data_IF_735912420799
#
_entry.id   IF_735912420799
#
_cell.length_a   1.000
_cell.length_b   1.000
_cell.length_c   1.000
_cell.angle_alpha   90.00
_cell.angle_beta   90.00
_cell.angle_gamma   90.00
#
_symmetry.space_group_name_H-M   'P 1'
#
loop_
_entity.id
_entity.type
_entity.pdbx_description
1 polymer ?
#
# COMPACT_ATOMS: atom_id res chain seq x y z
N UNK A 1 -5.16 -14.22 -0.30
CA UNK A 1 -5.26 -12.96 -0.05
C UNK A 1 -3.55 -12.21 -0.70
N UNK A 2 -3.66 -11.14 -0.97
CA UNK A 2 -2.01 -11.21 -1.64
C UNK A 2 -0.48 -10.46 -0.60
N UNK A 3 0.43 -10.51 -0.50
CA UNK A 3 1.52 -9.79 0.01
C UNK A 3 1.11 -8.50 0.30
N UNK A 4 1.91 -7.56 1.23
CA UNK A 4 1.40 -6.42 1.34
C UNK A 4 2.46 -5.65 0.34
N UNK A 5 1.73 -4.68 -0.33
CA UNK A 5 3.03 -3.70 -1.88
C UNK A 5 3.83 -3.15 -0.84
N UNK A 6 4.74 -2.98 -1.74
CA UNK A 6 5.69 -1.94 -1.09
C UNK A 6 5.60 -0.52 0.45
N UNK A 7 4.47 -0.10 -0.73
CA UNK A 7 3.89 0.95 0.49
C UNK A 7 2.78 0.79 1.08
N UNK A 8 2.52 0.26 1.69
CA UNK A 8 1.30 -0.43 2.29
C UNK A 8 2.53 -0.73 3.61
N UNK A 9 3.43 -2.18 3.15
CA UNK A 9 4.68 -1.93 4.03
C UNK A 9 5.52 -1.19 4.85
N UNK A 10 5.47 -0.25 4.23
CA UNK A 10 6.35 1.12 4.46
C UNK A 10 4.95 1.82 5.75
N UNK A 11 4.40 1.92 5.28
CA UNK A 11 3.09 2.19 6.20
C UNK A 11 2.97 1.48 7.46
N UNK A 12 2.74 0.49 7.41
CA UNK A 12 2.57 -0.69 8.22
C UNK A 12 3.66 -0.85 9.29
N UNK A 13 4.64 -0.95 8.54
CA UNK A 13 6.08 -0.62 9.71
C UNK A 13 5.98 0.89 10.56
N UNK A 14 5.38 2.11 10.21
CA UNK A 14 5.20 3.16 10.45
C UNK A 14 4.58 3.19 11.47
N UNK A 15 3.20 2.48 11.56
CA UNK A 15 2.29 2.29 12.76
C UNK A 15 2.63 1.22 13.41
N UNK A 16 3.22 0.15 13.06
CA UNK A 16 3.41 -0.94 13.60
C UNK A 16 4.91 -0.12 15.10
N UNK A 17 5.37 0.18 14.50
CA UNK A 17 6.84 1.23 15.46
C UNK A 17 5.71 1.84 16.42
N UNK A 18 4.85 2.48 15.87
CA UNK A 18 4.53 3.61 17.21
C UNK A 18 3.82 2.49 17.96
N UNK A 19 2.72 1.74 17.58
CA UNK A 19 1.92 1.17 18.67
C UNK A 19 2.85 0.25 19.78
N UNK A 20 4.01 -0.80 19.03
CA UNK A 20 5.50 -1.52 19.53
C UNK A 20 5.59 -0.49 20.89
N UNK A 21 5.65 0.68 20.42
CA UNK A 21 6.61 1.60 21.96
C UNK A 21 5.59 2.48 22.28
N UNK A 22 4.08 2.25 22.19
CA UNK A 22 3.22 2.66 23.08
C UNK A 22 2.45 2.33 24.26
N UNK A 23 2.95 0.13 23.38
CA UNK A 23 2.12 -0.77 24.58
C UNK A 23 3.35 -0.72 25.97
N UNK A 24 2.54 -0.98 26.96
CA UNK A 24 3.53 -1.63 28.40
C UNK A 24 2.65 -2.40 28.65
N UNK A 25 3.33 -3.27 29.53
CA UNK A 25 3.17 -4.44 30.63
C UNK A 25 2.32 -5.35 30.28
N UNK A 26 1.19 -5.58 30.57
CA UNK A 26 0.08 -6.69 29.68
C UNK A 26 -0.26 -6.42 28.38
N UNK A 27 -0.09 -4.94 28.45
CA UNK A 27 -0.70 -4.48 26.48
C UNK A 27 -0.16 -5.17 25.63
N UNK A 28 1.38 -4.88 26.04
CA UNK A 28 2.81 -5.46 25.32
C UNK A 28 2.29 -7.30 24.98
N UNK A 29 1.93 -7.83 25.95
CA UNK A 29 2.14 -9.49 26.29
C UNK A 29 0.86 -9.49 25.04
N UNK A 30 -0.25 -8.85 25.35
CA UNK A 30 -1.35 -9.02 24.48
C UNK A 30 -0.87 -9.07 23.34
N UNK A 31 -0.41 -8.39 22.81
CA UNK A 31 -0.13 -7.82 21.00
C UNK A 31 1.08 -8.67 20.92
N UNK A 32 2.08 -9.25 21.90
CA UNK A 32 2.82 -10.15 21.22
C UNK A 32 2.22 -11.60 21.05
N UNK A 33 1.12 -11.92 21.90
CA UNK A 33 0.75 -12.88 21.70
C UNK A 33 -0.47 -13.15 20.18
N UNK A 34 -1.16 -11.58 19.97
CA UNK A 34 -1.65 -11.87 18.71
C UNK A 34 -0.77 -11.82 17.51
N UNK A 35 0.47 -11.15 17.75
CA UNK A 35 1.38 -11.58 16.71
C UNK A 35 1.83 -12.74 16.10
N UNK A 36 2.06 -13.20 17.57
CA UNK A 36 3.12 -14.66 16.98
C UNK A 36 1.60 -15.71 17.00
N UNK A 37 0.24 -15.77 17.07
CA UNK A 37 -1.09 -16.55 17.23
C UNK A 37 -1.20 -16.29 15.56
N UNK A 38 -0.52 -15.01 14.63
CA UNK A 38 -0.57 -15.07 13.26
C UNK A 38 0.22 -15.02 12.11
N UNK A 39 1.39 -15.16 12.98
CA UNK A 39 2.79 -15.68 12.06
C UNK A 39 3.41 -16.56 12.49
N UNK A 40 3.12 -17.01 13.51
CA UNK A 40 3.80 -18.66 13.70
C UNK A 40 2.57 -19.68 14.33
N UNK A 41 2.59 -20.48 13.13
CA UNK A 41 1.17 -21.78 13.35
C UNK A 41 1.49 -22.43 14.48
N UNK A 42 2.78 -23.18 14.93
CA UNK A 42 3.50 -24.08 16.03
C UNK A 42 3.37 -23.10 17.63
N UNK A 43 3.26 -21.74 18.01
CA UNK A 43 2.94 -20.82 18.89
C UNK A 43 1.81 -21.26 19.83
N UNK A 44 1.86 -21.31 20.81
CA UNK A 44 1.03 -21.62 21.87
C UNK A 44 1.02 -20.41 22.92
N UNK A 45 0.05 -19.94 23.35
CA UNK A 45 0.19 -18.70 24.45
C UNK A 45 0.15 -19.51 25.65
N UNK A 46 0.57 -19.26 26.40
CA UNK A 46 0.77 -19.27 28.05
C UNK A 46 0.07 -18.41 28.42
N UNK A 47 -1.27 -19.17 29.34
CA UNK A 47 -1.97 -18.03 29.88
C UNK A 47 -1.74 -18.08 31.89
N UNK A 48 -1.70 -17.72 32.33
CA UNK A 48 -1.53 -17.42 34.20
C UNK A 48 -2.72 -18.74 34.33
N UNK A 49 -2.74 -19.69 35.39
CA UNK A 49 -4.01 -20.45 35.69
C UNK A 49 -4.09 -20.60 37.15
N UNK A 50 -4.22 -19.78 37.73
CA UNK A 50 -5.00 -20.46 39.66
C UNK A 50 -3.75 -19.94 40.51
N UNK A 51 -3.31 -21.08 40.52
CA UNK A 51 -2.10 -21.36 42.11
C UNK A 51 -1.23 -21.61 40.81
N UNK A 52 -0.94 -22.08 39.85
CA UNK A 52 -0.41 -22.79 39.03
C UNK A 52 0.95 -21.50 38.03
N UNK A 53 0.36 -20.20 38.55
CA UNK A 53 1.21 -19.21 37.25
C UNK A 53 1.21 -19.37 36.22
N UNK A 54 2.31 -18.90 35.03
CA UNK A 54 2.41 -18.94 33.97
C UNK A 54 3.66 -19.95 33.76
N UNK A 55 4.37 -19.85 34.96
CA UNK A 55 5.44 -21.13 34.81
C UNK A 55 6.86 -20.44 34.06
N UNK A 56 7.04 -18.58 34.47
CA UNK A 56 8.14 -18.01 33.70
C UNK A 56 8.23 -18.14 32.46
N UNK A 57 7.18 -17.81 31.76
CA UNK A 57 6.76 -17.79 30.44
C UNK A 57 5.16 -17.45 29.62
N UNK A 58 5.60 -16.69 28.53
CA UNK A 58 3.77 -16.04 28.00
C UNK A 58 3.65 -16.95 27.21
N UNK A 59 4.40 -17.30 26.38
CA UNK A 59 4.24 -18.09 25.23
C UNK A 59 5.36 -19.62 24.55
N UNK A 60 5.14 -20.57 23.92
CA UNK A 60 5.75 -21.34 23.71
C UNK A 60 5.78 -21.48 22.06
N UNK A 61 6.52 -21.65 21.32
CA UNK A 61 6.46 -22.17 20.06
C UNK A 61 7.35 -24.13 20.53
N UNK A 62 6.39 -24.66 19.88
CA UNK A 62 6.58 -26.33 19.62
C UNK A 62 8.03 -26.94 18.80
N UNK A 63 7.89 -26.53 17.92
CA UNK A 63 9.02 -27.24 16.68
C UNK A 63 10.30 -26.43 17.28
N UNK A 64 10.52 -25.33 17.66
CA UNK A 64 11.88 -24.59 17.39
C UNK A 64 12.33 -25.04 19.11
N UNK A 65 11.38 -25.25 20.41
CA UNK A 65 11.76 -25.37 21.54
C UNK A 65 11.34 -23.85 21.72
N UNK A 66 11.23 -22.96 21.73
CA UNK A 66 11.55 -20.97 21.99
C UNK A 66 10.65 -21.09 23.15
N UNK A 67 10.65 -20.53 24.40
CA UNK A 67 10.17 -20.17 25.01
C UNK A 67 10.25 -18.66 25.32
N UNK A 68 8.99 -17.49 25.01
CA UNK A 68 9.09 -16.96 25.07
C UNK A 68 8.80 -15.71 26.40
N UNK A 69 9.23 -14.31 27.21
CA UNK A 69 8.97 -14.01 27.79
C UNK A 69 9.35 -12.34 27.90
N UNK A 70 8.03 -11.27 28.34
CA UNK A 70 7.87 -10.32 27.47
C UNK A 70 8.01 -8.89 28.71
N UNK A 71 8.82 -8.53 28.06
CA UNK A 71 9.26 -7.22 29.29
C UNK A 71 8.68 -6.21 28.68
N UNK A 72 8.23 -4.91 28.57
CA UNK A 72 7.40 -4.29 28.34
C UNK A 72 7.34 -2.99 29.51
N UNK A 73 8.12 -2.59 29.83
CA UNK A 73 8.09 -1.55 31.32
C UNK A 73 8.02 0.17 30.59
N UNK A 74 7.02 0.49 31.11
CA UNK A 74 6.39 2.00 30.91
C UNK A 74 7.70 3.04 30.85
N UNK A 75 8.12 2.60 31.94
CA UNK A 75 9.71 3.14 32.59
C UNK A 75 10.69 2.36 32.73
N UNK A 76 11.89 2.16 31.72
CA UNK A 76 13.18 1.54 32.07
C UNK A 76 14.06 1.66 33.58
N UNK A 77 13.74 0.43 34.17
CA UNK A 77 14.40 0.11 35.15
C UNK A 77 15.23 -1.25 35.10
N UNK A 78 16.73 -0.77 34.83
CA UNK A 78 17.70 -2.14 34.83
C UNK A 78 17.41 -3.02 35.82
N UNK A 79 17.23 -2.49 37.00
CA UNK A 79 17.49 -3.79 38.41
C UNK A 79 16.25 -4.34 38.40
N UNK A 80 14.64 -3.78 37.94
CA UNK A 80 13.73 -4.31 37.83
C UNK A 80 13.55 -5.70 36.82
N UNK A 81 13.99 -5.05 35.95
CA UNK A 81 13.72 -6.14 34.30
C UNK A 81 14.73 -7.37 34.97
N UNK A 82 15.89 -6.75 35.55
CA UNK A 82 17.25 -8.29 35.83
C UNK A 82 16.80 -9.16 36.95
N UNK A 83 15.47 -8.78 37.94
CA UNK A 83 14.79 -9.11 39.17
C UNK A 83 13.76 -10.18 38.52
N UNK A 84 12.91 -9.58 37.81
CA UNK A 84 11.88 -10.02 36.30
C UNK A 84 12.73 -11.30 35.77
N UNK A 85 13.91 -10.99 35.00
CA UNK A 85 14.32 -11.98 34.23
C UNK A 85 14.94 -12.99 34.85
N UNK A 86 15.54 -13.41 36.12
CA UNK A 86 16.55 -14.37 36.63
C UNK A 86 14.93 -14.95 36.92
N UNK A 87 14.22 -14.33 37.99
CA UNK A 87 12.96 -15.29 38.43
C UNK A 87 12.02 -15.99 37.28
N UNK A 88 11.70 -15.33 36.25
CA UNK A 88 10.57 -15.82 35.10
C UNK A 88 12.00 -16.81 34.80
N UNK A 89 12.93 -17.00 34.50
CA UNK A 89 14.51 -17.65 33.98
C UNK A 89 14.67 -18.87 35.00
N UNK A 90 14.84 -19.04 36.13
CA UNK A 90 14.45 -19.68 37.40
C UNK A 90 13.29 -20.92 37.30
N UNK A 91 12.39 -19.83 37.44
CA UNK A 91 10.85 -20.78 36.90
C UNK A 91 10.70 -21.50 35.65
N UNK A 92 11.16 -21.03 34.79
CA UNK A 92 10.96 -21.53 33.60
C UNK A 92 11.91 -23.16 33.63
N UNK A 93 13.19 -22.78 34.46
CA UNK A 93 14.43 -23.72 34.26
C UNK A 93 13.74 -25.08 35.51
N UNK A 94 13.24 -24.57 35.92
CA UNK A 94 12.42 -25.69 37.68
C UNK A 94 11.45 -25.96 37.09
N UNK A 95 10.49 -25.73 35.96
CA UNK A 95 9.00 -26.03 35.99
C UNK A 95 8.70 -27.04 34.57
N UNK A 96 9.98 -26.35 33.48
CA UNK A 96 9.62 -26.65 32.38
C UNK A 96 11.17 -26.98 31.81
N UNK A 97 12.05 -27.49 32.27
CA UNK A 97 13.19 -28.42 31.98
C UNK A 97 13.10 -29.41 30.83
N UNK A 98 13.87 -29.69 29.98
CA UNK A 98 13.54 -30.28 28.63
C UNK A 98 12.59 -30.35 27.54
N UNK A 99 11.37 -28.81 28.11
CA UNK A 99 10.45 -28.77 27.38
C UNK A 99 10.98 -26.97 25.89
N UNK A 100 11.74 -26.37 26.79
CA UNK A 100 12.85 -25.40 25.94
C UNK A 100 14.09 -25.86 25.30
N UNK A 101 14.67 -25.48 24.40
CA UNK A 101 15.95 -25.31 23.73
C UNK A 101 16.26 -23.37 24.03
N UNK A 102 15.72 -22.88 23.68
CA UNK A 102 15.86 -21.32 23.62
C UNK A 102 14.71 -21.11 24.79
N UNK A 103 15.42 -19.60 25.09
CA UNK A 103 14.93 -18.96 26.16
C UNK A 103 15.10 -17.55 25.75
N UNK A 104 13.76 -16.73 25.24
CA UNK A 104 13.71 -15.55 24.47
C UNK A 104 12.97 -14.19 25.51
N UNK A 105 14.08 -13.39 25.14
CA UNK A 105 13.42 -11.63 25.99
C UNK A 105 12.86 -11.02 24.90
N UNK A 106 11.96 -10.87 24.68
CA UNK A 106 10.69 -10.08 24.54
C UNK A 106 10.92 -8.96 24.68
N UNK A 107 11.08 -7.69 24.17
CA UNK A 107 11.21 -6.06 24.85
C UNK A 107 10.57 -5.11 23.66
N UNK A 108 10.05 -3.98 24.15
CA UNK A 108 9.64 -3.06 23.35
C UNK A 108 10.14 -1.93 22.97
N UNK A 109 11.80 -1.58 23.55
CA UNK A 109 12.68 -0.86 23.80
C UNK A 109 12.84 0.10 22.77
N UNK A 110 12.84 1.06 22.48
CA UNK A 110 12.39 2.44 21.59
C UNK A 110 13.79 2.62 20.95
N UNK A 111 14.78 2.45 21.73
CA UNK A 111 16.14 2.57 21.46
C UNK A 111 16.43 1.22 20.64
N UNK A 112 17.22 1.95 19.55
CA UNK A 112 17.76 0.51 18.59
C UNK A 112 19.27 0.12 19.08
N UNK A 113 18.83 -0.98 20.12
CA UNK A 113 19.59 -1.93 20.54
C UNK A 113 19.03 -2.23 21.80
N UNK A 114 19.87 -3.26 22.73
CA UNK A 114 19.49 -3.47 23.99
C UNK A 114 20.14 -2.89 24.88
N UNK A 115 19.10 -2.70 25.96
CA UNK A 115 20.66 -1.81 27.59
C UNK A 115 21.68 -2.55 27.41
N UNK A 116 22.90 -2.08 27.72
CA UNK A 116 24.16 -2.69 28.25
C UNK A 116 23.95 -4.05 29.56
N UNK A 117 23.39 -3.67 30.07
CA UNK A 117 23.05 -4.37 31.73
C UNK A 117 22.29 -5.63 31.25
N UNK A 118 21.52 -5.38 30.28
CA UNK A 118 20.74 -6.29 29.56
C UNK A 118 21.71 -7.50 28.68
N UNK A 119 22.16 -7.23 27.80
CA UNK A 119 23.22 -8.14 27.07
C UNK A 119 24.35 -8.87 28.36
N UNK A 120 24.78 -8.00 29.43
CA UNK A 120 25.69 -8.89 30.37
C UNK A 120 24.41 -9.50 30.93
N UNK A 121 23.70 -9.41 30.86
CA UNK A 121 22.50 -10.65 32.23
C UNK A 121 22.17 -11.66 30.73
N UNK A 122 21.70 -11.25 29.61
CA UNK A 122 22.11 -12.69 28.65
C UNK A 122 22.91 -13.36 27.91
N UNK A 123 23.94 -12.51 28.32
CA UNK A 123 25.59 -13.10 28.27
C UNK A 123 25.55 -14.46 29.72
N UNK A 124 25.75 -14.13 30.51
CA UNK A 124 24.96 -14.51 31.97
C UNK A 124 25.01 -16.06 32.12
N UNK A 125 23.17 -15.42 31.61
CA UNK A 125 22.34 -16.44 31.78
C UNK A 125 23.12 -17.89 30.39
N UNK A 126 23.40 -17.46 29.65
CA UNK A 126 23.92 -18.06 28.44
C UNK A 126 25.01 -19.26 29.08
N UNK A 127 25.98 -18.75 29.96
CA UNK A 127 27.14 -19.09 31.03
C UNK A 127 26.80 -20.53 31.99
N UNK A 128 25.26 -19.62 32.76
CA UNK A 128 25.02 -20.63 33.83
C UNK A 128 24.22 -22.06 33.32
N UNK A 129 23.23 -21.41 32.47
CA UNK A 129 22.36 -22.61 31.56
C UNK A 129 22.73 -23.71 30.90
N UNK A 130 24.24 -23.37 30.32
CA UNK A 130 24.41 -24.40 29.02
C UNK A 130 23.60 -25.83 29.20
N UNK A 131 22.93 -26.47 28.39
CA UNK A 131 22.67 -25.95 26.62
C UNK A 131 21.69 -25.16 26.23
N UNK A 132 20.92 -24.66 27.19
CA UNK A 132 20.32 -23.67 26.58
C UNK A 132 20.64 -22.33 26.41
N UNK A 133 20.08 -22.11 24.85
CA UNK A 133 20.72 -20.97 24.37
C UNK A 133 19.51 -19.36 24.57
N UNK A 134 20.15 -18.64 24.60
CA UNK A 134 19.36 -17.15 25.46
C UNK A 134 19.66 -16.01 23.77
N UNK A 135 18.07 -15.72 23.45
CA UNK A 135 18.13 -14.49 22.50
C UNK A 135 16.99 -13.36 22.68
N UNK A 136 17.39 -12.25 22.32
CA UNK A 136 16.54 -11.42 22.50
C UNK A 136 15.53 -11.22 20.95
N UNK A 137 14.45 -10.38 21.22
CA UNK A 137 13.37 -10.40 20.20
C UNK A 137 12.84 -8.89 20.76
N UNK A 138 13.30 -7.84 20.05
CA UNK A 138 13.22 -6.43 20.32
C UNK A 138 12.09 -5.86 18.70
N UNK A 139 12.14 -4.52 19.02
CA UNK A 139 10.93 -4.37 17.62
C UNK A 139 11.21 -4.33 16.27
N UNK A 140 12.49 -4.40 16.14
CA UNK A 140 12.94 -4.83 13.90
C UNK A 140 12.64 -6.10 13.95
N UNK A 141 12.71 -7.22 15.10
CA UNK A 141 12.80 -8.23 15.12
C UNK A 141 11.45 -8.83 14.85
N UNK A 142 10.55 -8.25 15.84
CA UNK A 142 8.99 -8.75 15.67
C UNK A 142 8.59 -8.13 14.85
N UNK A 143 8.93 -7.08 13.72
CA UNK A 143 8.65 -5.92 12.50
C UNK A 143 8.79 -7.60 11.49
N UNK A 144 9.70 -8.13 11.79
CA UNK A 144 10.34 -9.38 10.70
C UNK A 144 9.06 -10.75 10.70
N UNK A 145 8.51 -11.05 12.09
CA UNK A 145 7.88 -11.47 11.87
C UNK A 145 6.46 -11.54 11.61
N UNK A 146 5.78 -9.86 12.09
CA UNK A 146 4.96 -9.27 11.10
C UNK A 146 4.85 -8.85 9.79
N UNK A 147 5.95 -9.23 9.15
CA UNK A 147 6.09 -9.19 7.53
C UNK A 147 5.41 -10.39 7.09
N UNK A 148 5.60 -11.29 7.56
CA UNK A 148 4.58 -13.02 6.89
C UNK A 148 3.53 -12.53 6.37
N UNK A 149 2.64 -11.50 7.35
CA UNK A 149 1.03 -11.73 7.36
C UNK A 149 0.58 -10.70 6.07
N UNK A 150 0.03 -11.48 5.76
CA UNK A 150 -1.39 -10.43 4.62
C UNK A 150 -1.70 -9.53 5.29
N UNK A 151 -2.50 -8.04 4.31
CA UNK A 151 -3.09 -6.75 4.63
C UNK A 151 -4.35 -6.72 5.45
N UNK A 152 -4.83 -7.96 5.73
CA UNK A 152 -6.37 -8.14 6.18
C UNK A 152 -5.19 -8.67 7.62
N UNK A 153 -4.79 -9.59 7.83
CA UNK A 153 -4.26 -10.01 9.21
C UNK A 153 -3.63 -8.65 9.79
N UNK A 154 -2.47 -7.82 9.42
CA UNK A 154 -1.63 -6.98 9.64
C UNK A 154 -2.86 -5.75 10.29
N UNK A 155 -3.57 -5.44 9.25
CA UNK A 155 -4.59 -4.52 9.79
C UNK A 155 -5.52 -4.68 10.98
N UNK A 156 -5.93 -6.44 11.41
CA UNK A 156 -6.28 -6.50 12.23
C UNK A 156 -5.04 -6.25 13.51
N UNK A 157 -4.32 -6.94 13.03
CA UNK A 157 -2.77 -6.86 14.16
C UNK A 157 -2.70 -5.25 14.59
N UNK A 158 -3.02 -4.39 13.78
CA UNK A 158 -2.49 -3.23 14.09
C UNK A 158 -3.44 -2.15 14.37
N UNK A 159 -4.69 -2.60 14.46
CA UNK A 159 -6.22 -2.00 14.57
C UNK A 159 -6.51 -1.07 13.57
N UNK A 160 -5.61 -1.36 12.38
CA UNK A 160 -5.53 0.34 11.53
C UNK A 160 -5.73 -0.16 10.19
N UNK A 161 -6.79 0.11 9.31
CA UNK A 161 -7.08 0.18 8.26
C UNK A 161 -5.74 1.20 7.73
N UNK A 162 -5.30 -0.05 6.63
CA UNK A 162 -3.84 0.75 5.44
C UNK A 162 -4.57 0.72 4.56
N UNK A 163 -4.85 2.42 4.53
CA UNK A 163 -6.01 3.32 3.54
C UNK A 163 -5.20 3.42 1.87
N UNK A 164 -4.05 2.73 1.95
CA UNK A 164 -3.31 2.16 0.54
C UNK A 164 -4.12 1.52 -0.08
N UNK A 165 -4.68 1.56 -1.05
CA UNK A 165 -5.88 0.17 -1.22
C UNK A 165 -4.60 -0.50 -2.22
N UNK A 166 -4.79 -1.59 -3.07
CA UNK A 166 -4.54 -2.20 -4.43
C UNK A 166 -4.55 -1.36 -5.35
N UNK A 167 -3.42 -1.37 -5.89
CA UNK A 167 -3.42 -0.63 -7.66
C UNK A 167 -4.92 -0.92 -7.64
N UNK A 168 -5.85 -0.34 -8.12
CA UNK A 168 -6.99 -0.40 -8.62
C UNK A 168 -6.87 -0.05 -10.35
N UNK A 169 -6.86 -0.54 -11.27
CA UNK A 169 -7.32 -0.43 -12.66
C UNK A 169 -8.22 0.50 -12.73
N UNK A 170 -8.09 1.87 -13.39
CA UNK A 170 -9.31 2.60 -13.66
C UNK A 170 -10.46 2.37 -14.09
N UNK A 171 -11.57 2.00 -14.00
CA UNK A 171 -13.13 1.14 -14.03
C UNK A 171 -12.26 -0.23 -14.56
N UNK A 172 -12.62 -1.19 -14.00
CA UNK A 172 -12.84 -2.56 -14.84
C UNK A 172 -13.13 -3.09 -15.74
N UNK A 173 -13.95 -1.91 -16.43
CA UNK A 173 -14.93 -1.96 -17.74
C UNK A 173 -14.05 -1.59 -19.21
N UNK A 174 -12.67 -0.78 -18.74
CA UNK A 174 -11.49 -0.14 -19.51
C UNK A 174 -10.46 -0.95 -19.75
N UNK A 175 -10.02 -2.28 -18.70
CA UNK A 175 -8.75 -2.57 -19.08
C UNK A 175 -8.70 -3.59 -19.86
N UNK A 176 -10.50 -4.00 -20.62
CA UNK A 176 -10.11 -5.24 -22.04
C UNK A 176 -10.53 -4.32 -23.30
N UNK A 177 -10.47 -2.74 -22.93
CA UNK A 177 -10.16 -2.11 -24.23
C UNK A 177 -9.09 -1.21 -24.34
N UNK A 178 -8.09 -1.19 -23.01
CA UNK A 178 -6.61 -1.02 -23.23
C UNK A 178 -5.94 -2.13 -23.54
N UNK A 179 -6.55 -3.40 -23.32
CA UNK A 179 -5.81 -4.77 -23.90
C UNK A 179 -5.88 -4.89 -25.16
N UNK A 180 -6.98 -4.61 -25.84
CA UNK A 180 -7.62 -4.66 -26.84
C UNK A 180 -6.69 -3.37 -27.84
N UNK A 181 -6.37 -2.35 -27.17
CA UNK A 181 -5.41 -1.34 -28.06
C UNK A 181 -4.12 -1.74 -28.42
N UNK A 182 -3.73 -2.01 -27.22
CA UNK A 182 -2.39 -2.70 -27.37
C UNK A 182 -2.21 -3.72 -27.95
N UNK A 183 -2.54 -4.59 -28.30
CA UNK A 183 -2.60 -5.58 -29.03
C UNK A 183 -3.07 -5.08 -30.70
N UNK A 184 -3.74 -3.95 -30.52
CA UNK A 184 -3.56 -4.03 -32.08
C UNK A 184 -3.12 -2.64 -32.85
N UNK A 185 -2.24 -2.07 -31.50
CA UNK A 185 -1.39 -0.89 -32.20
C UNK A 185 -0.88 -0.83 -33.50
N UNK A 186 -1.46 0.49 -33.94
CA UNK A 186 -0.43 0.75 -35.48
C UNK A 186 0.92 0.66 -35.23
N UNK A 187 1.77 0.07 -36.60
CA UNK A 187 2.68 0.15 -36.66
C UNK A 187 3.44 1.14 -37.38
N UNK A 188 4.59 1.85 -37.06
CA UNK A 188 5.19 2.84 -37.19
C UNK A 188 4.89 3.62 -38.84
N UNK A 189 4.99 3.11 -39.74
CA UNK A 189 4.29 2.91 -41.35
C UNK A 189 2.90 2.82 -41.74
N UNK A 190 2.25 2.45 -40.46
CA UNK A 190 0.27 2.40 -40.51
C UNK A 190 -0.11 3.76 -39.58
N UNK A 191 0.96 4.40 -39.11
CA UNK A 191 0.10 5.81 -38.81
C UNK A 191 -0.15 6.81 -39.95
N UNK A 192 -1.66 6.74 -39.40
CA UNK A 192 -2.78 8.11 -40.30
C UNK A 192 -2.53 9.39 -39.56
N UNK A 193 -2.37 10.13 -41.17
CA UNK A 193 -2.36 11.59 -40.56
C UNK A 193 -4.00 11.80 -39.99
N UNK A 194 -3.92 12.19 -38.80
CA UNK A 194 -4.71 12.85 -38.10
C UNK A 194 -4.85 14.48 -38.01
N UNK A 195 -6.23 14.28 -38.27
CA UNK A 195 -6.45 16.13 -38.18
C UNK A 195 -6.30 16.60 -36.52
N UNK A 196 -5.42 17.78 -36.29
CA UNK A 196 -5.28 17.95 -35.18
C UNK A 196 -6.47 17.96 -34.35
N UNK A 197 -7.00 17.88 -33.24
CA UNK A 197 -8.01 18.59 -32.07
C UNK A 197 -8.46 19.87 -32.00
N UNK A 198 -9.64 20.45 -32.81
CA UNK A 198 -10.10 21.89 -32.39
C UNK A 198 -9.17 22.72 -32.27
N UNK A 199 -8.46 23.72 -32.52
CA UNK A 199 -7.51 24.88 -31.64
C UNK A 199 -8.31 25.35 -30.75
N UNK A 200 -9.73 25.75 -30.96
CA UNK A 200 -10.88 26.60 -30.17
C UNK A 200 -11.21 26.25 -29.19
N UNK A 201 -11.25 24.62 -29.12
CA UNK A 201 -11.45 23.75 -27.79
C UNK A 201 -10.47 23.91 -27.21
N UNK A 202 -8.78 23.60 -27.28
CA UNK A 202 -7.86 23.56 -27.06
C UNK A 202 -7.65 24.35 -26.03
N UNK A 203 -7.68 25.92 -26.71
CA UNK A 203 -7.48 27.27 -25.83
C UNK A 203 -8.71 27.18 -25.77
N UNK A 204 -9.54 27.34 -25.55
CA UNK A 204 -10.81 27.87 -24.30
C UNK A 204 -10.28 26.58 -22.77
N UNK A 205 -10.25 25.51 -23.01
CA UNK A 205 -10.04 24.73 -22.16
C UNK A 205 -8.50 25.36 -21.36
N UNK A 206 -7.52 26.07 -21.51
CA UNK A 206 -6.48 26.47 -21.45
C UNK A 206 -5.36 25.25 -21.58
N UNK A 207 -5.73 24.42 -22.33
CA UNK A 207 -4.75 22.63 -22.59
C UNK A 207 -3.58 23.78 -22.70
N UNK A 208 -2.56 23.34 -22.65
CA UNK A 208 -0.79 23.26 -22.83
C UNK A 208 -0.43 22.87 -24.51
N UNK A 209 0.67 22.96 -25.01
CA UNK A 209 1.41 22.13 -25.62
C UNK A 209 1.39 20.90 -25.90
N UNK A 210 1.74 20.70 -24.52
CA UNK A 210 2.29 19.49 -24.52
C UNK A 210 0.89 18.17 -24.39
N UNK A 211 0.04 18.50 -23.54
CA UNK A 211 -1.29 17.94 -23.82
C UNK A 211 -1.55 17.91 -25.38
N UNK A 212 -1.83 18.97 -26.08
CA UNK A 212 -2.25 18.70 -27.24
C UNK A 212 -1.32 17.81 -28.11
N UNK A 213 -0.09 17.93 -27.92
CA UNK A 213 0.58 16.89 -28.83
C UNK A 213 0.24 15.83 -28.50
N UNK A 214 -0.01 14.98 -27.24
CA UNK A 214 -0.13 13.62 -26.94
C UNK A 214 -1.89 13.45 -27.13
N UNK A 215 -2.77 14.33 -27.14
CA UNK A 215 -4.05 14.47 -27.60
C UNK A 215 -3.80 13.58 -29.31
N UNK A 216 -2.87 14.39 -30.21
CA UNK A 216 -2.60 14.03 -31.57
C UNK A 216 -2.19 12.77 -32.02
N UNK A 217 -1.29 12.68 -30.96
CA UNK A 217 -0.37 11.25 -30.90
C UNK A 217 -2.07 9.97 -30.10
N UNK A 218 -2.71 10.56 -29.34
CA UNK A 218 -3.91 9.60 -29.37
C UNK A 218 -5.33 9.41 -30.08
N UNK A 219 -5.43 10.14 -30.78
CA UNK A 219 -6.01 10.35 -31.91
C UNK A 219 -5.77 9.59 -33.42
N UNK A 220 -4.67 9.02 -33.48
CA UNK A 220 -4.69 7.98 -34.28
C UNK A 220 -5.10 6.79 -33.94
N UNK A 221 -5.16 6.44 -32.47
CA UNK A 221 -5.71 4.86 -32.03
C UNK A 221 -7.31 5.25 -32.24
N UNK A 222 -8.16 6.34 -32.28
CA UNK A 222 -9.58 6.52 -32.03
C UNK A 222 -10.62 5.38 -32.55
N UNK A 223 -9.86 5.01 -34.23
CA UNK A 223 -10.92 3.84 -34.66
C UNK A 223 -10.73 2.59 -34.58
N UNK A 224 -9.49 1.96 -33.25
CA UNK A 224 -9.36 1.15 -33.20
C UNK A 224 -10.28 0.92 -32.13
N UNK A 225 -11.22 2.11 -31.12
CA UNK A 225 -11.94 2.18 -29.86
C UNK A 225 -13.79 1.83 -30.68
N UNK A 226 -13.28 2.50 -31.72
CA UNK A 226 -14.78 2.60 -32.36
C UNK A 226 -14.92 0.85 -33.15
N UNK A 227 -13.94 0.24 -33.73
CA UNK A 227 -14.33 -1.01 -33.67
C UNK A 227 -14.29 -1.21 -32.29
N UNK A 228 -13.74 -1.61 -31.04
CA UNK A 228 -13.63 -2.28 -30.20
C UNK A 228 -15.40 -2.10 -29.60
N UNK A 229 -15.95 -1.57 -30.11
CA UNK A 229 -17.48 -0.82 -29.62
C UNK A 229 -18.40 -1.45 -30.22
N UNK A 230 -18.05 -1.53 -31.98
CA UNK A 230 -18.67 -1.59 -32.69
C UNK A 230 -18.94 -3.39 -32.43
N UNK A 231 -17.66 -4.04 -32.19
CA UNK A 231 -17.72 -5.46 -32.18
C UNK A 231 -18.20 -6.06 -30.73
N UNK A 232 -19.23 -5.17 -29.89
CA UNK A 232 -19.91 -5.72 -28.49
C UNK A 232 -20.66 -6.20 -29.02
N UNK A 233 -21.41 -7.21 -28.04
CA UNK A 233 -22.87 -7.25 -28.49
C UNK A 233 -23.81 -6.69 -27.51
N UNK A 234 -23.24 -5.61 -26.68
CA UNK A 234 -23.77 -4.65 -25.95
C UNK A 234 -23.83 -3.36 -26.62
N UNK A 235 -25.08 -2.93 -27.38
CA UNK A 235 -24.81 -1.87 -28.29
C UNK A 235 -24.86 -0.23 -27.04
N UNK A 236 -25.06 -0.24 -25.71
CA UNK A 236 -24.97 0.71 -24.90
C UNK A 236 -23.93 0.86 -24.52
N UNK A 237 -22.54 -0.42 -24.77
CA UNK A 237 -21.32 -0.18 -24.00
C UNK A 237 -20.69 1.07 -23.94
N UNK A 238 -20.68 1.47 -25.23
CA UNK A 238 -20.37 3.13 -25.78
C UNK A 238 -20.36 4.00 -24.66
N UNK A 239 -22.25 4.22 -24.90
CA UNK A 239 -22.50 5.40 -24.00
C UNK A 239 -22.69 5.40 -23.14
N UNK A 240 -22.36 4.39 -22.08
CA UNK A 240 -22.29 4.13 -20.87
C UNK A 240 -20.84 4.54 -20.48
N UNK A 241 -20.05 4.29 -21.00
CA UNK A 241 -18.53 4.57 -21.09
C UNK A 241 -18.69 5.67 -21.01
N UNK A 242 -19.00 6.62 -22.04
CA UNK A 242 -18.93 7.93 -22.38
C UNK A 242 -19.57 8.77 -21.30
N UNK A 243 -20.59 8.08 -20.79
CA UNK A 243 -21.40 8.71 -19.67
C UNK A 243 -20.44 8.57 -18.38
N UNK A 244 -19.67 7.16 -17.89
CA UNK A 244 -18.91 7.54 -16.88
C UNK A 244 -17.91 8.75 -17.08
N UNK A 245 -16.99 8.66 -18.21
CA UNK A 245 -16.31 9.80 -18.35
C UNK A 245 -16.72 11.11 -17.84
N UNK A 246 -18.24 11.59 -19.03
CA UNK A 246 -18.52 12.86 -18.33
C UNK A 246 -18.72 13.27 -16.98
N UNK A 247 -19.26 12.42 -16.46
CA UNK A 247 -19.89 12.22 -14.67
C UNK A 247 -18.38 12.45 -13.84
N UNK A 248 -17.40 11.65 -14.42
CA UNK A 248 -15.89 11.84 -13.90
C UNK A 248 -15.27 13.02 -13.80
N UNK A 249 -14.99 13.78 -15.38
CA UNK A 249 -14.69 15.06 -15.49
C UNK A 249 -15.19 15.81 -14.95
N UNK A 250 -16.86 16.16 -14.82
CA UNK A 250 -17.81 16.91 -13.56
C UNK A 250 -17.08 17.29 -12.66
N UNK A 251 -17.00 15.66 -12.11
CA UNK A 251 -16.56 15.47 -10.84
C UNK A 251 -15.21 16.36 -10.29
N UNK A 252 -13.87 15.76 -11.19
CA UNK A 252 -12.95 16.45 -11.71
C UNK A 252 -12.66 18.29 -11.42
N UNK A 253 -13.52 18.71 -12.07
CA UNK A 253 -13.43 20.03 -12.56
C UNK A 253 -14.08 20.99 -10.99
N UNK A 254 -15.17 20.44 -10.58
CA UNK A 254 -15.75 21.01 -9.04
C UNK A 254 -14.76 20.57 -7.96
N UNK A 255 -13.92 19.85 -7.90
CA UNK A 255 -13.09 19.51 -7.09
C UNK A 255 -11.83 20.55 -7.28
N UNK A 256 -11.33 21.19 -8.64
CA UNK A 256 -9.99 21.80 -8.57
C UNK A 256 -11.01 22.88 -9.54
N UNK A 257 -11.65 23.83 -8.66
CA UNK A 257 -12.20 25.09 -9.08
C UNK A 257 -12.25 25.46 -10.05
N UNK A 258 -12.54 24.31 -11.13
CA UNK A 258 -12.78 24.83 -12.77
C UNK A 258 -11.24 25.30 -13.49
N UNK A 259 -10.37 25.59 -13.37
CA UNK A 259 -8.96 25.96 -13.43
C UNK A 259 -7.79 25.42 -13.93
N UNK A 260 -7.69 24.06 -13.46
CA UNK A 260 -6.16 23.77 -13.27
C UNK A 260 -6.48 22.41 -14.36
N UNK A 261 -6.60 22.96 -15.84
CA UNK A 261 -6.33 21.82 -16.95
C UNK A 261 -5.52 20.67 -16.95
N UNK A 262 -4.02 21.20 -16.33
CA UNK A 262 -3.07 19.42 -16.22
C UNK A 262 -3.24 18.98 -15.00
N UNK A 263 -4.45 18.94 -14.30
CA UNK A 263 -4.21 18.23 -12.66
C UNK A 263 -5.78 17.73 -13.52
N UNK A 264 -6.78 18.39 -13.65
CA UNK A 264 -7.76 17.64 -14.52
C UNK A 264 -7.48 16.62 -15.65
N UNK A 265 -6.10 16.70 -16.45
CA UNK A 265 -6.16 15.98 -16.87
C UNK A 265 -5.11 14.65 -16.56
N UNK A 266 -4.81 14.91 -15.87
CA UNK A 266 -3.82 13.81 -14.52
C UNK A 266 -4.92 12.80 -13.64
N UNK A 267 -6.18 13.69 -13.22
CA UNK A 267 -7.41 12.99 -12.88
C UNK A 267 -7.80 11.93 -13.99
N UNK A 268 -7.53 12.41 -15.05
CA UNK A 268 -8.64 11.63 -16.31
C UNK A 268 -7.85 10.12 -16.72
N UNK A 269 -6.17 10.89 -16.62
CA UNK A 269 -5.47 9.48 -16.71
C UNK A 269 -5.60 8.55 -15.71
N UNK A 270 -5.37 9.20 -14.39
CA UNK A 270 -5.50 8.31 -13.15
C UNK A 270 -7.04 7.58 -12.96
N UNK A 271 -7.99 7.89 -14.16
CA UNK A 271 -9.43 7.34 -13.98
C UNK A 271 -9.06 5.59 -15.00
N UNK A 272 -8.24 6.32 -16.06
CA UNK A 272 -7.96 5.17 -17.15
C UNK A 272 -7.38 4.21 -16.56
N UNK A 273 -5.93 4.76 -16.23
CA UNK A 273 -4.91 3.58 -15.84
C UNK A 273 -4.90 2.95 -14.41
N UNK A 274 -5.70 4.05 -13.28
CA UNK A 274 -5.47 3.50 -11.83
C UNK A 274 -3.88 4.41 -11.54
N UNK A 275 -4.13 3.91 -10.12
CA UNK A 275 -2.85 4.63 -9.42
C UNK A 275 -1.68 3.87 -9.70
N UNK A 276 -1.17 2.96 -10.75
CA UNK A 276 -0.52 2.51 -11.50
C UNK A 276 0.62 3.41 -12.20
N UNK A 277 1.97 3.70 -12.63
CA UNK A 277 2.50 4.14 -13.46
C UNK A 277 2.54 3.12 -14.73
N UNK A 278 1.77 3.96 -15.78
CA UNK A 278 1.66 2.67 -17.12
C UNK A 278 3.26 3.09 -17.41
N UNK A 279 2.87 1.50 -18.10
CA UNK A 279 4.25 1.11 -19.18
C UNK A 279 3.95 2.08 -20.43
N UNK A 280 5.01 2.49 -21.51
CA UNK A 280 4.61 3.15 -22.81
C UNK A 280 3.29 3.03 -23.35
N UNK A 281 2.90 1.69 -23.79
CA UNK A 281 1.87 1.10 -24.28
C UNK A 281 0.96 1.63 -23.87
N UNK A 282 0.37 1.41 -22.02
CA UNK A 282 -0.61 1.74 -21.28
C UNK A 282 -0.63 2.90 -21.58
N UNK A 283 0.15 4.26 -21.60
CA UNK A 283 0.02 5.24 -21.92
C UNK A 283 -0.67 5.97 -23.03
N UNK A 284 0.17 5.34 -24.26
CA UNK A 284 -0.82 5.21 -25.13
C UNK A 284 -2.07 4.58 -25.45
N UNK A 285 -2.06 3.62 -24.92
CA UNK A 285 -3.86 3.53 -25.02
C UNK A 285 -4.24 4.49 -24.28
N UNK A 286 -4.27 5.03 -23.34
CA UNK A 286 -4.61 5.73 -22.62
C UNK A 286 -5.17 6.94 -22.84
N UNK A 287 -4.16 7.83 -23.47
CA UNK A 287 -4.06 9.30 -24.18
C UNK A 287 -5.18 8.59 -25.83
N UNK A 288 -4.97 7.75 -26.03
CA UNK A 288 -6.22 7.26 -27.09
C UNK A 288 -8.02 7.04 -26.21
N UNK A 289 -7.66 6.85 -25.48
CA UNK A 289 -9.39 6.87 -25.21
C UNK A 289 -9.32 8.46 -24.63
N UNK A 290 -8.64 9.00 -23.92
CA UNK A 290 -9.04 10.77 -23.61
C UNK A 290 -9.10 11.46 -25.45
N UNK A 291 -8.43 11.01 -25.90
CA UNK A 291 -8.80 12.01 -27.40
C UNK A 291 -9.96 11.57 -27.72
N UNK A 292 -10.17 10.37 -27.92
CA UNK A 292 -11.67 9.67 -28.20
C UNK A 292 -13.15 10.37 -27.62
N UNK A 293 -13.05 10.78 -26.28
CA UNK A 293 -14.03 11.36 -25.95
C UNK A 293 -13.48 12.56 -25.74
N UNK A 294 -12.61 13.31 -26.23
CA UNK A 294 -12.58 14.82 -26.26
C UNK A 294 -12.81 15.09 -27.53
N UNK A 295 -12.80 14.25 -28.78
CA UNK A 295 -13.42 14.44 -29.96
C UNK A 295 -14.79 14.67 -29.72
N UNK A 296 -15.29 13.58 -29.12
CA UNK A 296 -16.47 13.22 -29.15
C UNK A 296 -17.54 14.17 -27.91
N UNK A 297 -16.80 15.35 -27.64
CA UNK A 297 -17.28 16.54 -26.52
C UNK A 297 -17.58 15.92 -25.18
N UNK A 298 -17.17 14.49 -25.11
CA UNK A 298 -17.68 14.07 -23.56
C UNK A 298 -17.21 14.23 -22.58
N UNK A 299 -15.55 15.02 -23.03
CA UNK A 299 -14.84 15.89 -21.85
C UNK A 299 -14.19 16.92 -22.16
N UNK A 300 -13.88 17.98 -21.80
CA UNK A 300 -13.90 19.23 -22.03
C UNK A 300 -14.47 19.96 -22.97
N UNK A 301 -14.67 21.61 -22.79
CA UNK A 301 -16.05 21.92 -23.27
C UNK A 301 -15.96 22.48 -24.81
N UNK A 302 -17.02 22.89 -25.50
CA UNK A 302 -16.97 23.85 -26.61
C UNK A 302 -17.15 24.79 -26.43
N UNK A 303 -16.45 25.62 -26.96
CA UNK A 303 -16.18 27.05 -27.09
C UNK A 303 -17.60 27.65 -27.24
N UNK A 304 -18.37 28.45 -26.53
CA UNK A 304 -19.77 29.05 -27.08
C UNK A 304 -19.40 29.55 -28.42
N UNK A 305 -20.41 29.89 -29.68
CA UNK A 305 -20.67 30.82 -30.41
C UNK A 305 -19.70 32.02 -30.74
N UNK A 306 -20.37 32.80 -29.82
CA UNK A 306 -19.60 34.01 -28.87
C UNK A 306 -18.59 34.21 -28.67
N UNK A 307 -17.75 32.91 -28.86
CA UNK A 307 -16.32 33.26 -27.81
C UNK A 307 -14.69 33.70 -28.99
N UNK A 308 -14.60 34.86 -29.05
CA UNK A 308 -13.56 35.35 -29.87
C UNK A 308 -11.98 34.79 -29.67
N UNK A 309 -11.18 33.50 -28.82
CA UNK A 309 -10.71 33.43 -28.79
C UNK A 309 -9.60 34.44 -28.18
N UNK A 310 -8.02 34.55 -27.49
CA UNK A 310 -7.03 35.25 -27.13
C UNK A 310 -6.83 35.60 -28.75
N UNK A 311 -6.97 37.20 -28.63
CA UNK A 311 -6.18 37.64 -30.06
C UNK A 311 -4.59 37.52 -29.36
N UNK A 312 -3.88 36.43 -30.33
CA UNK A 312 -2.68 37.18 -30.02
C UNK A 312 -2.04 37.42 -31.37
N UNK A 313 -2.90 38.82 -31.78
CA UNK A 313 -2.30 39.70 -32.25
C UNK A 313 -2.56 41.37 -32.58
N UNK A 314 -1.97 41.70 -31.20
CA UNK A 314 -2.02 43.12 -31.20
C UNK A 314 -0.64 43.61 -30.74
N UNK A 315 -0.28 44.52 -32.28
CA UNK A 315 0.91 45.38 -31.57
C UNK A 315 2.39 45.09 -32.06
N UNK A 316 2.97 44.27 -33.21
CA UNK A 316 3.95 44.36 -33.87
C UNK A 316 3.91 45.99 -33.62
N UNK A 317 4.40 47.01 -32.88
CA UNK A 317 4.93 48.19 -33.14
C UNK A 317 6.26 48.69 -32.53
#
# INVERSE_FOLDING_TARGET
MGAMVPVQRIYAKMRFRQVVEELHTAEFEKFFHRLMELSAPDYVPVRTHGNIGDRGADGLSLHEGSLYACYGPEVFNAEEVRSKFRKDLNSAVTHRSGQFSTFVFVHNDRRRGIHPEISKMIQQAQLDHHPVKFQQLGPDKLWYKAMVLDVVAIEELLDCQIPIENLVFGISDLAPLIEHLRSNRPQPDQFRRVEPPPAAKIEFNELGDEVREFLVIGLRSTHLISAYFQGRLDAYAEDQVAAGFTAYYDEARRELEHRDSEKIIARLQEHIHGNKIPTPSTSLAGWGILAYFFERCHIFETPPADWSGSTAEQAAT
#
